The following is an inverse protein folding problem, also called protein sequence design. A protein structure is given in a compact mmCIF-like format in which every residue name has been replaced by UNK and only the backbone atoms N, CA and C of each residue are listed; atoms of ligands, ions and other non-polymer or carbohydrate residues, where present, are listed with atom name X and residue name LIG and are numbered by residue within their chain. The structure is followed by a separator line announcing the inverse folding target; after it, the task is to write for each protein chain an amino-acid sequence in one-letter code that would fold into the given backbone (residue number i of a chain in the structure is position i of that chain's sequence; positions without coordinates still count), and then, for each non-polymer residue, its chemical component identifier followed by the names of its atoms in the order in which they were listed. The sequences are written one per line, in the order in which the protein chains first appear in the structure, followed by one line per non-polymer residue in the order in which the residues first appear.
data_IF_581612862014
#
_entry.id   IF_581612862014
#
_cell.length_a   1.000
_cell.length_b   1.000
_cell.length_c   1.000
_cell.angle_alpha   90.00
_cell.angle_beta   90.00
_cell.angle_gamma   90.00
#
_symmetry.space_group_name_H-M   'P 1'
#
loop_
_entity.id
_entity.type
_entity.pdbx_description
1 polymer ?
#
# COMPACT_ATOMS: atom_id res chain seq x y z
N UNK A 1 -1.09 0.36 -17.13
CA UNK A 1 -0.91 0.82 -16.51
C UNK A 1 0.16 2.16 -16.76
N UNK A 2 -0.02 3.60 -16.49
CA UNK A 2 1.07 4.52 -16.49
C UNK A 2 2.39 4.26 -16.20
N UNK A 3 3.58 4.89 -16.17
CA UNK A 3 4.72 4.99 -16.16
C UNK A 3 4.88 5.08 -14.20
N UNK A 4 3.96 6.38 -13.89
CA UNK A 4 3.48 6.89 -12.50
C UNK A 4 3.15 5.39 -11.67
N UNK A 5 2.50 4.76 -11.93
CA UNK A 5 1.53 3.25 -11.19
C UNK A 5 2.24 2.36 -11.15
N UNK A 6 3.33 2.09 -12.38
CA UNK A 6 4.36 0.83 -12.13
C UNK A 6 5.14 1.26 -11.24
N UNK A 7 6.12 2.83 -10.76
CA UNK A 7 7.02 3.10 -10.07
C UNK A 7 6.22 2.97 -8.66
N UNK A 8 4.63 3.33 -8.66
CA UNK A 8 3.90 3.62 -7.09
C UNK A 8 3.65 1.96 -6.58
N UNK A 9 3.69 1.01 -7.32
CA UNK A 9 3.49 -0.42 -7.26
C UNK A 9 4.82 -0.90 -6.80
N UNK A 10 5.25 -0.44 -7.35
CA UNK A 10 7.10 -1.22 -7.36
C UNK A 10 7.82 -0.93 -5.50
N UNK A 11 7.21 0.78 -5.51
CA UNK A 11 8.01 1.57 -4.00
C UNK A 11 7.17 0.87 -3.21
N UNK A 12 5.91 0.73 -3.10
CA UNK A 12 4.89 0.61 -2.12
C UNK A 12 4.50 -0.47 -1.69
N UNK A 13 4.93 -1.43 -2.96
CA UNK A 13 4.66 -3.08 -3.01
C UNK A 13 6.12 -3.78 -2.55
N UNK A 14 7.30 -2.93 -2.12
CA UNK A 14 9.15 -3.21 -1.87
C UNK A 14 8.70 -2.86 -0.20
N UNK A 15 7.84 -1.60 -0.06
CA UNK A 15 7.92 -1.20 0.92
C UNK A 15 6.79 -2.32 2.38
N UNK A 16 5.69 -2.37 1.07
CA UNK A 16 4.82 -3.72 2.50
C UNK A 16 5.66 -5.12 2.11
N UNK A 17 6.43 -5.88 1.38
CA UNK A 17 6.75 -6.79 1.53
C UNK A 17 8.35 -6.64 2.42
N UNK A 18 8.53 -5.24 2.81
CA UNK A 18 10.03 -5.09 3.72
C UNK A 18 9.23 -5.35 5.47
N UNK A 19 7.81 -4.93 5.42
CA UNK A 19 7.22 -4.70 6.47
C UNK A 19 6.83 -5.96 6.73
N UNK A 20 6.50 -6.87 5.58
CA UNK A 20 6.13 -8.53 5.79
C UNK A 20 6.78 -9.25 6.51
N UNK A 21 8.01 -8.90 5.95
CA UNK A 21 9.34 -9.80 6.19
C UNK A 21 9.56 -9.72 7.71
N UNK A 22 9.82 -7.97 8.24
CA UNK A 22 9.71 -7.89 9.54
C UNK A 22 8.87 -8.74 10.42
N UNK A 23 7.68 -8.27 9.99
CA UNK A 23 6.20 -8.91 10.60
C UNK A 23 6.68 -10.78 10.75
N UNK A 24 7.13 -11.67 9.87
CA UNK A 24 7.10 -12.43 9.81
C UNK A 24 8.74 -12.87 10.87
N UNK A 25 9.30 -12.55 10.38
CA UNK A 25 11.30 -12.87 11.40
C UNK A 25 10.57 -12.23 12.52
N UNK A 26 10.17 -10.98 13.22
CA UNK A 26 10.19 -10.48 14.47
C UNK A 26 8.97 -11.46 15.31
N UNK A 27 8.10 -11.69 14.82
CA UNK A 27 7.11 -12.82 15.27
C UNK A 27 7.83 -14.58 15.75
N UNK A 28 8.83 -14.47 14.77
CA UNK A 28 9.22 -15.97 15.03
C UNK A 28 10.65 -15.85 15.71
N UNK A 29 11.27 -14.82 16.29
CA UNK A 29 11.75 -14.11 17.29
C UNK A 29 11.18 -13.82 18.74
N UNK A 30 10.47 -13.60 18.92
CA UNK A 30 9.92 -12.71 19.77
C UNK A 30 8.56 -13.98 20.64
N UNK A 31 7.92 -14.43 19.35
CA UNK A 31 6.87 -15.31 20.05
C UNK A 31 5.27 -14.30 20.46
N UNK A 32 5.80 -13.49 20.62
CA UNK A 32 4.51 -12.69 21.35
C UNK A 32 3.40 -11.39 20.17
N UNK A 33 3.59 -11.89 18.97
CA UNK A 33 2.55 -11.15 17.77
C UNK A 33 3.67 -9.57 17.70
N UNK A 34 3.93 -9.02 18.58
CA UNK A 34 3.80 -7.55 19.08
C UNK A 34 5.04 -6.82 17.54
N UNK A 35 5.59 -7.39 16.76
CA UNK A 35 6.09 -6.95 14.84
C UNK A 35 5.04 -6.81 14.32
N UNK A 36 4.00 -8.29 13.93
CA UNK A 36 3.00 -8.47 13.32
C UNK A 36 2.01 -6.89 13.65
N UNK A 37 2.26 -6.46 14.87
CA UNK A 37 0.74 -5.33 15.55
C UNK A 37 1.46 -4.12 15.32
N UNK A 38 2.92 -3.76 15.24
CA UNK A 38 3.26 -2.85 14.95
C UNK A 38 3.08 -2.76 13.43
N UNK A 39 3.89 -3.67 12.63
CA UNK A 39 4.17 -3.71 10.89
C UNK A 39 2.40 -3.46 10.24
N UNK A 40 1.32 -3.97 10.88
CA UNK A 40 0.06 -3.73 10.32
C UNK A 40 -0.58 -2.45 10.59
N UNK A 41 -0.03 -1.88 11.81
CA UNK A 41 -0.74 -0.58 12.05
C UNK A 41 0.50 0.64 10.54
N UNK A 42 1.84 -0.13 10.81
CA UNK A 42 2.87 1.08 9.89
C UNK A 42 2.36 0.60 8.32
N UNK A 43 1.46 -0.49 8.25
CA UNK A 43 0.61 -0.53 7.04
C UNK A 43 -0.90 0.25 6.53
N UNK A 44 -1.39 0.23 7.52
CA UNK A 44 -2.64 0.95 7.68
C UNK A 44 -2.44 2.28 7.85
N UNK A 45 -1.18 3.12 8.37
CA UNK A 45 -1.29 4.54 7.80
C UNK A 45 -0.37 4.99 6.61
N UNK A 46 0.27 3.80 6.15
CA UNK A 46 1.12 4.14 4.77
C UNK A 46 0.30 3.78 3.76
N UNK A 47 -0.79 2.99 3.73
CA UNK A 47 -1.56 2.77 2.89
C UNK A 47 -2.96 3.02 2.25
N UNK A 48 -3.37 4.38 3.16
CA UNK A 48 -4.68 5.17 2.40
C UNK A 48 -5.73 4.11 3.34
N UNK A 49 -7.25 5.06 2.96
CA UNK A 49 -7.66 4.77 4.11
C UNK A 49 -9.12 2.90 4.12
N UNK A 50 -8.77 2.56 3.10
CA UNK A 50 -9.20 1.04 3.01
C UNK A 50 -8.11 0.16 3.83
N UNK A 51 -6.89 0.35 3.68
CA UNK A 51 -6.22 -0.69 4.43
C UNK A 51 -6.60 -0.83 5.89
N UNK A 52 -7.43 0.08 5.98
CA UNK A 52 -8.24 0.13 7.83
C UNK A 52 -9.08 -1.03 7.76
N UNK A 53 -9.60 -1.26 6.12
CA UNK A 53 -10.13 -2.81 6.56
C UNK A 53 -9.54 -3.99 6.54
N UNK A 54 -7.94 -3.68 6.34
CA UNK A 54 -7.24 -5.17 7.16
C UNK A 54 -7.50 -5.21 8.70
N UNK A 55 -8.14 -4.47 9.40
CA UNK A 55 -8.51 -4.99 10.66
C UNK A 55 -9.76 -5.67 11.16
N UNK A 56 -10.63 -5.87 10.32
CA UNK A 56 -11.03 -7.23 9.94
C UNK A 56 -10.72 -8.40 10.38
N UNK A 57 -9.50 -8.57 9.96
CA UNK A 57 -8.34 -10.19 9.60
C UNK A 57 -7.68 -9.45 11.23
N UNK A 58 -7.34 -10.63 12.30
CA UNK A 58 -6.47 -11.07 13.51
C UNK A 58 -5.60 -9.88 13.05
N UNK A 59 -5.40 -8.71 13.99
CA UNK A 59 -4.46 -7.78 13.79
C UNK A 59 -3.38 -8.56 14.65
N UNK A 60 -1.83 -8.31 14.28
CA UNK A 60 -0.98 -9.17 14.64
C UNK A 60 -0.18 -10.20 13.89
N UNK A 61 -0.91 -10.75 13.03
CA UNK A 61 -0.73 -12.21 12.71
C UNK A 61 -0.06 -11.71 10.74
N UNK A 62 0.65 -12.53 10.48
CA UNK A 62 0.96 -12.16 8.90
C UNK A 62 0.28 -11.86 8.15
N UNK A 63 -1.19 -12.77 8.28
CA UNK A 63 -2.08 -12.41 7.11
C UNK A 63 -2.67 -11.27 7.21
N UNK A 64 -2.63 -10.56 8.42
CA UNK A 64 -3.28 -9.23 8.70
C UNK A 64 -2.29 -8.06 7.89
N UNK A 65 -0.53 -8.53 8.01
CA UNK A 65 0.30 -7.69 7.34
C UNK A 65 -0.04 -7.56 5.91
N UNK A 66 -0.38 -8.84 5.45
CA UNK A 66 -0.21 -9.38 4.20
C UNK A 66 -1.25 -8.65 3.55
N UNK A 67 -2.54 -8.68 4.32
CA UNK A 67 -3.63 -8.10 3.43
C UNK A 67 -3.61 -6.74 3.41
N UNK A 68 -3.00 -5.97 4.31
CA UNK A 68 -2.97 -4.59 4.60
C UNK A 68 -2.02 -3.75 3.58
N UNK A 69 -0.99 -4.74 3.32
CA UNK A 69 -0.17 -4.29 2.39
C UNK A 69 -0.66 -4.76 0.74
N UNK A 70 -1.50 -5.46 0.51
CA UNK A 70 -2.01 -5.42 -0.68
C UNK A 70 -3.23 -4.45 -0.90
N UNK A 71 -3.83 -4.36 0.30
CA UNK A 71 -4.74 -3.27 -0.02
C UNK A 71 -4.18 -1.64 -0.55
N UNK A 72 -3.11 -1.59 0.43
CA UNK A 72 -2.29 0.01 0.33
C UNK A 72 -1.98 -0.27 -0.84
N UNK A 73 -1.20 -1.05 -1.61
CA UNK A 73 -0.60 -1.50 -3.05
C UNK A 73 -1.53 -1.33 -4.11
N UNK A 74 -2.73 -2.13 -3.92
CA UNK A 74 -3.83 -1.47 -4.76
C UNK A 74 -4.65 -0.04 -4.50
N UNK A 75 -4.65 0.38 -3.30
CA UNK A 75 -5.00 1.84 -3.80
C UNK A 75 -4.06 2.29 -4.43
N UNK A 76 -2.31 2.37 -3.53
CA UNK A 76 -1.82 3.78 -4.62
C UNK A 76 -1.66 3.60 -5.52
N UNK A 77 -1.65 2.33 -6.39
CA UNK A 77 -1.98 1.81 -7.58
C UNK A 77 -2.63 2.87 -8.49
N UNK A 78 -3.95 2.48 -7.80
CA UNK A 78 -5.54 3.14 -8.54
C UNK A 78 -5.42 4.72 -8.23
N UNK A 79 -4.87 5.32 -7.40
CA UNK A 79 -4.62 6.74 -7.07
C UNK A 79 -3.73 6.96 -7.99
N UNK A 80 -2.28 6.35 -8.14
CA UNK A 80 -1.38 7.11 -8.91
C UNK A 80 -1.53 6.66 -10.78
N UNK A 81 -2.77 5.74 -11.05
CA UNK A 81 -3.13 5.71 -12.26
C UNK A 81 -4.19 6.84 -12.50
N UNK A 82 -5.23 7.39 -11.70
CA UNK A 82 -6.18 8.16 -11.87
C UNK A 82 -6.03 9.84 -11.65
N UNK A 83 -4.63 9.93 -11.58
CA UNK A 83 -3.62 11.25 -11.44
C UNK A 83 -3.30 11.17 -12.63
N UNK A 84 -2.29 10.07 -13.21
CA UNK A 84 -1.60 10.25 -14.65
C UNK A 84 -3.09 10.41 -15.79
N UNK A 85 -4.08 9.54 -15.50
CA UNK A 85 -5.09 9.87 -16.22
C UNK A 85 -5.69 11.81 -16.87
N UNK A 86 -5.71 12.23 -15.33
CA UNK A 86 -5.95 13.48 -15.00
C UNK A 86 -5.21 14.91 -15.41
N UNK A 87 -4.21 14.40 -15.07
CA UNK A 87 -3.09 14.87 -15.55
C UNK A 87 -3.16 14.96 -17.51
N UNK A 88 -3.43 13.90 -17.91
CA UNK A 88 -3.15 13.98 -19.62
C UNK A 88 -4.86 14.67 -20.38
N UNK A 89 -6.06 14.00 -19.20
CA UNK A 89 -7.05 14.99 -19.67
C UNK A 89 -6.71 16.08 -19.62
N UNK A 90 -6.19 17.39 -18.58
CA UNK A 90 -5.67 18.90 -18.76
C UNK A 90 -4.82 19.29 -19.37
N UNK A 91 -4.23 18.31 -19.80
CA UNK A 91 -2.81 18.95 -20.74
C UNK A 91 -3.65 19.17 -22.31
N UNK A 92 -4.33 17.79 -22.64
CA UNK A 92 -5.07 18.03 -23.63
C UNK A 92 -6.21 19.35 -23.95
N UNK A 93 -6.89 19.88 -22.84
CA UNK A 93 -7.69 21.09 -22.62
C UNK A 93 -7.22 22.22 -22.95
N UNK A 94 -5.51 22.70 -21.88
CA UNK A 94 -4.75 23.46 -22.39
C UNK A 94 -4.41 23.58 -23.36
N UNK A 95 -3.81 22.61 -24.44
CA UNK A 95 -3.90 22.68 -25.65
C UNK A 95 -4.82 23.13 -26.46
N UNK A 96 -6.29 23.20 -26.05
CA UNK A 96 -7.27 23.22 -27.12
C UNK A 96 -8.09 24.59 -26.41
N UNK A 97 -7.47 25.27 -26.19
CA UNK A 97 -7.62 27.06 -25.79
C UNK A 97 -6.98 27.95 -26.49
N UNK A 98 -7.60 28.75 -27.54
CA UNK A 98 -7.26 29.09 -28.52
C UNK A 98 -6.73 31.03 -27.99
#
# INVERSE_FOLDING_TARGET
MHRAAKKVAKWYGAWAFALLAIAALGNSFSGHGEYGVSTHLWLTITGLPLSLLSWYVPNGTVLGVLVAGLIGTAQWTAVAEANARWEAWRQRRQVKKP
#
